data_IF_042774645840
#
_entry.id   IF_042774645840
#
_cell.length_a   1.000
_cell.length_b   1.000
_cell.length_c   1.000
_cell.angle_alpha   90.00
_cell.angle_beta   90.00
_cell.angle_gamma   90.00
#
_symmetry.space_group_name_H-M   'P 1'
#
loop_
_entity.id
_entity.type
_entity.pdbx_description
1 polymer ?
#
# COMPACT_ATOMS: atom_id res chain seq x y z
N UNK A 1 -2.47 -21.66 -27.10
CA UNK A 1 -2.84 -21.62 -25.43
C UNK A 1 -1.82 -20.83 -24.33
N UNK A 2 -2.79 -20.73 -23.61
CA UNK A 2 -2.16 -19.82 -21.89
C UNK A 2 -1.75 -21.14 -21.32
N UNK A 3 -0.08 -20.84 -21.07
CA UNK A 3 1.29 -21.39 -20.09
C UNK A 3 1.19 -20.99 -18.49
N UNK A 4 1.01 -19.44 -18.52
CA UNK A 4 1.68 -19.04 -17.40
C UNK A 4 -0.06 -18.26 -16.89
N UNK A 5 -0.03 -17.57 -15.81
CA UNK A 5 -1.14 -16.81 -15.28
C UNK A 5 -0.40 -15.58 -14.28
N UNK A 6 -0.13 -14.13 -14.83
CA UNK A 6 0.11 -13.40 -13.54
C UNK A 6 -1.30 -12.39 -13.20
N UNK A 7 -0.67 -12.50 -11.96
CA UNK A 7 -1.26 -11.66 -11.26
C UNK A 7 -0.83 -10.74 -10.30
N UNK A 8 -1.35 -9.81 -10.76
CA UNK A 8 -1.08 -8.30 -9.60
C UNK A 8 -1.11 -8.75 -7.82
N UNK A 9 -1.02 -7.87 -7.02
CA UNK A 9 -1.60 -7.69 -5.42
C UNK A 9 -2.40 -7.15 -5.53
N UNK A 10 -2.39 -5.95 -5.76
CA UNK A 10 -3.27 -4.59 -5.31
C UNK A 10 -4.44 -4.63 -6.32
N UNK A 11 -5.53 -4.45 -5.58
CA UNK A 11 -6.76 -4.49 -6.13
C UNK A 11 -7.17 -6.16 -6.96
N UNK A 12 -6.45 -7.11 -6.49
CA UNK A 12 -6.53 -8.25 -7.68
C UNK A 12 -6.75 -9.70 -6.42
N UNK A 13 -5.28 -9.54 -5.78
CA UNK A 13 -5.23 -10.28 -4.67
C UNK A 13 -5.56 -9.65 -3.43
N UNK A 14 -5.04 -9.29 -3.03
CA UNK A 14 -5.51 -7.93 -1.96
C UNK A 14 -6.22 -6.76 -2.29
N UNK A 15 -7.02 -6.26 -1.40
CA UNK A 15 -8.15 -4.93 -1.16
C UNK A 15 -6.73 -4.03 -1.10
N UNK A 16 -6.48 -2.79 -1.69
CA UNK A 16 -5.57 -1.84 -1.12
C UNK A 16 -6.03 -0.34 -1.50
N UNK A 17 -6.89 -0.20 -0.16
CA UNK A 17 -7.58 0.86 0.39
C UNK A 17 -6.72 2.14 1.37
N UNK A 18 -5.81 2.83 0.74
CA UNK A 18 -5.22 4.06 1.63
C UNK A 18 -6.20 4.72 2.23
N UNK A 19 -7.39 4.73 2.64
CA UNK A 19 -8.15 5.41 3.02
C UNK A 19 -7.93 4.69 4.74
N UNK A 20 -7.86 3.32 4.77
CA UNK A 20 -8.11 2.96 5.99
C UNK A 20 -6.79 2.65 6.96
N UNK A 21 -5.55 3.08 6.61
CA UNK A 21 -4.76 3.71 7.82
C UNK A 21 -4.78 5.36 8.18
N UNK A 22 -5.31 5.94 7.02
CA UNK A 22 -5.43 7.48 6.72
C UNK A 22 -6.60 7.61 8.22
N UNK A 23 -8.25 7.23 8.04
CA UNK A 23 -8.96 6.84 8.79
C UNK A 23 -8.74 6.44 10.17
N UNK A 24 -7.51 5.80 10.25
CA UNK A 24 -7.51 5.08 11.56
C UNK A 24 -6.25 6.40 12.54
N UNK A 25 -5.44 7.12 11.49
CA UNK A 25 -4.16 7.20 12.22
C UNK A 25 -4.13 9.00 11.77
N UNK A 26 -5.20 9.39 11.36
CA UNK A 26 -5.39 10.91 10.85
C UNK A 26 -6.48 11.87 11.84
N UNK A 27 -6.10 12.50 12.58
CA UNK A 27 -7.68 13.08 13.49
C UNK A 27 -8.28 14.00 12.81
N UNK A 28 -8.33 14.45 11.44
CA UNK A 28 -8.84 15.18 10.96
C UNK A 28 -8.72 15.27 8.89
N UNK A 29 -9.53 15.78 8.50
CA UNK A 29 -9.68 15.64 7.32
C UNK A 29 -7.74 16.47 6.51
N UNK A 30 -8.04 17.83 7.15
CA UNK A 30 -6.88 18.67 6.81
C UNK A 30 -5.44 17.68 6.57
N UNK A 31 -5.19 16.73 7.81
CA UNK A 31 -4.21 15.88 7.95
C UNK A 31 -4.11 14.35 6.64
N UNK A 32 -5.53 14.19 6.40
CA UNK A 32 -5.85 12.50 5.37
C UNK A 32 -5.36 13.50 3.94
N UNK A 33 -5.65 14.48 3.83
CA UNK A 33 -5.47 15.58 2.37
C UNK A 33 -3.83 15.26 2.21
N UNK A 34 -3.19 15.81 3.37
CA UNK A 34 -1.80 15.96 3.47
C UNK A 34 -0.94 14.76 3.39
N UNK A 35 -1.29 13.53 4.36
CA UNK A 35 -0.49 12.53 4.15
C UNK A 35 -0.80 11.91 3.03
N UNK A 36 -2.44 11.69 2.57
CA UNK A 36 -2.71 10.91 1.14
C UNK A 36 -1.78 11.35 -0.02
N UNK A 37 -1.97 12.89 -0.48
CA UNK A 37 -1.07 13.50 -1.19
C UNK A 37 0.47 13.35 -1.26
N UNK A 38 0.74 13.61 0.18
CA UNK A 38 2.39 13.43 0.27
C UNK A 38 3.16 12.00 0.45
N UNK A 39 2.12 11.37 1.18
CA UNK A 39 2.87 9.81 1.15
C UNK A 39 2.37 8.93 -0.01
N UNK A 40 0.73 8.64 -0.37
CA UNK A 40 0.48 7.65 -1.05
C UNK A 40 0.71 7.85 -2.68
N UNK A 41 0.44 9.45 -2.80
CA UNK A 41 0.43 9.84 -4.24
C UNK A 41 1.87 10.59 -4.65
N UNK A 42 2.95 10.68 -3.15
CA UNK A 42 4.37 10.70 -3.02
C UNK A 42 5.09 10.36 -4.03
N UNK A 43 6.14 10.69 -5.03
CA UNK A 43 7.13 9.69 -5.14
C UNK A 43 7.87 8.33 -4.66
N UNK A 44 8.01 9.09 -3.24
CA UNK A 44 8.77 7.92 -2.50
C UNK A 44 7.52 6.48 -2.26
N UNK A 45 6.74 6.59 -2.78
CA UNK A 45 5.80 5.68 -2.70
C UNK A 45 6.07 4.78 -4.24
N UNK A 46 6.25 5.04 -5.01
CA UNK A 46 6.75 4.35 -6.10
C UNK A 46 8.09 3.80 -5.62
N UNK A 47 9.04 5.29 -5.43
CA UNK A 47 10.53 4.76 -5.31
C UNK A 47 10.32 3.15 -3.73
N UNK A 48 9.65 3.10 -3.44
CA UNK A 48 9.81 2.44 -2.19
C UNK A 48 9.17 0.56 -2.93
N UNK A 49 8.31 0.72 -3.75
CA UNK A 49 8.00 -0.71 -4.78
C UNK A 49 9.33 -0.77 -5.56
N UNK A 50 10.01 -0.23 -5.86
CA UNK A 50 11.33 -0.32 -6.92
C UNK A 50 12.50 -0.78 -6.09
N UNK A 51 12.08 -0.60 -4.53
CA UNK A 51 13.46 -0.29 -3.81
C UNK A 51 14.92 0.34 -3.98
N UNK A 52 14.11 1.61 -4.63
CA UNK A 52 15.12 2.93 -4.88
C UNK A 52 15.69 3.54 -3.23
N UNK A 53 14.46 3.13 -2.23
CA UNK A 53 14.64 3.48 -0.83
C UNK A 53 14.31 2.68 -0.07
N UNK A 54 14.74 2.24 1.42
CA UNK A 54 14.44 1.41 2.48
C UNK A 54 13.11 2.02 2.84
N UNK A 55 12.03 0.94 2.99
CA UNK A 55 10.67 1.27 3.86
C UNK A 55 10.86 2.27 4.82
N UNK A 56 11.70 2.38 5.82
CA UNK A 56 12.41 3.39 7.00
C UNK A 56 13.38 4.52 6.91
N UNK A 57 13.17 5.11 5.45
CA UNK A 57 13.73 6.30 4.89
C UNK A 57 12.66 7.14 4.32
N UNK A 58 11.43 6.30 3.80
CA UNK A 58 9.99 7.57 3.30
C UNK A 58 9.74 8.21 4.37
N UNK A 59 9.77 7.88 5.34
CA UNK A 59 9.11 9.02 6.77
C UNK A 59 9.85 10.17 6.18
N UNK A 60 11.62 9.98 6.73
CA UNK A 60 11.85 10.70 6.49
C UNK A 60 12.17 12.19 5.30
N UNK A 61 11.88 11.56 4.34
CA UNK A 61 12.03 11.98 2.96
C UNK A 61 10.29 13.03 3.15
N UNK A 62 9.23 12.24 2.93
CA UNK A 62 8.16 12.29 3.43
C UNK A 62 7.41 13.65 4.05
N UNK A 63 7.98 13.56 5.51
CA UNK A 63 8.01 14.58 6.46
C UNK A 63 8.43 15.49 6.51
N UNK A 64 9.17 15.95 5.42
CA UNK A 64 9.88 17.35 5.21
C UNK A 64 8.71 18.59 4.39
N UNK A 65 7.68 18.03 3.60
CA UNK A 65 6.32 18.51 3.47
C UNK A 65 5.01 18.39 3.76
N UNK A 66 5.36 17.69 5.16
CA UNK A 66 3.99 16.91 5.57
C UNK A 66 4.13 18.65 7.23
N UNK A 67 3.32 19.09 7.25
CA UNK A 67 3.50 20.02 8.83
C UNK A 67 3.69 19.07 10.30
N UNK A 68 4.51 19.59 11.04
CA UNK A 68 5.22 18.86 12.24
C UNK A 68 4.06 18.30 13.53
N UNK A 69 2.66 19.47 13.49
CA UNK A 69 1.33 18.55 14.24
C UNK A 69 1.36 17.50 13.52
N UNK A 70 1.50 16.59 12.07
CA UNK A 70 0.67 15.44 11.22
C UNK A 70 2.20 14.66 11.61
N UNK A 71 3.10 15.04 11.84
CA UNK A 71 4.54 13.70 11.63
C UNK A 71 4.14 12.41 12.42
N UNK A 72 4.01 12.38 14.12
CA UNK A 72 3.59 11.39 14.33
C UNK A 72 2.21 10.40 13.64
N UNK A 73 1.04 10.69 12.94
CA UNK A 73 0.06 10.39 11.94
C UNK A 73 0.60 9.93 11.11
N UNK A 74 2.02 10.28 10.60
CA UNK A 74 2.33 10.29 9.51
C UNK A 74 3.55 9.05 9.51
N UNK A 75 3.78 8.88 10.37
CA UNK A 75 4.87 7.79 11.08
C UNK A 75 4.00 6.88 10.87
N UNK A 76 2.75 6.56 11.55
CA UNK A 76 1.75 4.99 11.91
C UNK A 76 1.63 5.06 10.41
N UNK A 77 0.93 6.29 9.50
CA UNK A 77 1.15 5.75 8.18
C UNK A 77 1.86 5.02 7.10
N UNK A 78 3.35 5.72 7.37
CA UNK A 78 4.19 4.88 6.75
C UNK A 78 4.64 3.67 7.17
N UNK A 79 4.87 3.32 8.81
CA UNK A 79 4.58 2.35 9.50
C UNK A 79 3.91 1.10 9.09
N UNK A 80 2.99 1.58 9.23
CA UNK A 80 1.69 0.28 8.89
C UNK A 80 0.30 0.77 8.10
N UNK A 81 0.71 1.41 6.98
CA UNK A 81 0.18 1.19 5.61
C UNK A 81 -0.29 0.15 5.36
N UNK A 82 0.52 -1.75 5.54
CA UNK A 82 -0.24 -2.96 5.05
C UNK A 82 -1.59 -3.12 5.96
N UNK A 83 -2.06 -2.13 6.50
CA UNK A 83 -3.02 -2.40 7.20
C UNK A 83 -4.41 -2.46 6.33
N UNK A 84 -4.20 -2.05 5.26
CA UNK A 84 -4.84 -2.15 4.13
C UNK A 84 -5.03 -3.44 2.98
N UNK A 85 -4.03 -4.03 3.21
CA UNK A 85 -3.57 -5.41 2.62
C UNK A 85 -4.45 -6.71 3.31
N UNK A 86 -5.77 -6.64 2.78
CA UNK A 86 -6.72 -7.53 2.85
C UNK A 86 -6.35 -8.51 1.73
N UNK A 87 -7.23 -9.99 2.48
CA UNK A 87 -7.28 -10.84 1.42
C UNK A 87 -8.42 -10.97 0.41
N UNK A 88 -8.71 -10.71 -1.12
CA UNK A 88 -10.13 -10.24 -1.72
C UNK A 88 -10.45 -11.92 -1.63
N UNK A 89 -12.08 -12.20 -1.42
CA UNK A 89 -12.56 -13.36 -1.35
C UNK A 89 -12.10 -14.28 -2.49
N UNK A 90 -11.93 -14.92 -2.77
CA UNK A 90 -11.89 -16.25 -3.70
C UNK A 90 -10.80 -16.05 -3.86
N UNK A 91 -9.76 -15.15 -4.37
CA UNK A 91 -8.65 -14.89 -4.61
C UNK A 91 -7.45 -15.97 -4.58
N UNK A 92 -7.53 -16.46 -2.90
CA UNK A 92 -6.88 -17.71 -2.99
C UNK A 92 -7.09 -19.31 -3.58
N UNK A 93 -8.87 -19.75 -3.50
CA UNK A 93 -8.70 -20.32 -4.45
C UNK A 93 -9.07 -20.55 -5.78
N UNK A 94 -9.29 -19.19 -6.32
CA UNK A 94 -8.71 -18.86 -7.94
C UNK A 94 -7.36 -19.26 -8.10
N UNK A 95 -6.26 -19.14 -7.10
CA UNK A 95 -5.28 -19.33 -7.50
C UNK A 95 -4.20 -20.83 -7.25
N UNK A 96 -5.18 -21.56 -6.33
CA UNK A 96 -4.90 -23.07 -6.06
C UNK A 96 -5.93 -23.66 -7.77
N UNK A 97 -6.91 -23.36 -7.99
CA UNK A 97 -7.26 -23.44 -8.80
C UNK A 97 -6.63 -24.06 -10.80
N UNK A 98 -5.63 -22.00 -10.51
CA UNK A 98 -5.08 -22.13 -11.65
C UNK A 98 -3.64 -23.29 -11.49
N UNK A 99 -3.29 -23.51 -10.42
CA UNK A 99 -1.95 -24.11 -10.10
C UNK A 99 -2.66 -25.57 -10.57
N UNK A 100 -3.76 -26.25 -9.82
CA UNK A 100 -4.13 -27.59 -10.13
C UNK A 100 -4.93 -27.59 -11.81
N UNK A 101 -4.96 -26.78 -12.90
CA UNK A 101 -4.71 -27.09 -14.30
C UNK A 101 -3.17 -27.62 -15.08
N UNK A 102 -2.01 -26.88 -13.95
CA UNK A 102 -0.61 -27.09 -14.76
C UNK A 102 -0.77 -25.94 -15.38
N UNK A 103 -1.06 -24.99 -14.94
CA UNK A 103 -0.42 -23.62 -15.73
C UNK A 103 0.22 -22.74 -14.72
N UNK A 104 1.30 -22.16 -15.29
CA UNK A 104 2.64 -21.48 -14.35
C UNK A 104 1.42 -20.58 -13.31
N UNK A 105 1.90 -19.86 -12.26
CA UNK A 105 0.89 -18.89 -11.15
C UNK A 105 2.25 -18.67 -10.39
#
# INVERSE_FOLDING_TARGET
MIKNVILDMGNVLLDYNPEVPLNMFCDCEEAKDIIRNELFHGPEWVMGDRGDIPDKGRYELVKRRVPEKYWDALKQCCDRWYICMNPIQGAAEFCNFVREQGLGI
#
